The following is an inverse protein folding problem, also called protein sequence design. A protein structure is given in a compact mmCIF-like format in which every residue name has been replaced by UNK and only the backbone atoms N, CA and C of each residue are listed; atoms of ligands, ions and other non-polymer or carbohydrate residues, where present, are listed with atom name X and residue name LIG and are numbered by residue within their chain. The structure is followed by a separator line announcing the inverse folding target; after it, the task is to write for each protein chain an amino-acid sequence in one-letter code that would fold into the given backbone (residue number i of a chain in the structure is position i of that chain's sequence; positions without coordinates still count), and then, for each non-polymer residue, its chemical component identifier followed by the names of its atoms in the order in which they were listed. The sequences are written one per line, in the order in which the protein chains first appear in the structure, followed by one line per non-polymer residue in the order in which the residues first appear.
data_IF_415795589387
#
_entry.id   IF_415795589387
#
_cell.length_a   1.000
_cell.length_b   1.000
_cell.length_c   1.000
_cell.angle_alpha   90.00
_cell.angle_beta   90.00
_cell.angle_gamma   90.00
#
_symmetry.space_group_name_H-M   'P 1'
#
loop_
_entity.id
_entity.type
_entity.pdbx_description
1 polymer ?
#
# COMPACT_ATOMS: atom_id res chain seq x y z
N UNK A 1 -24.89 9.14 -6.60
CA UNK A 1 -24.69 10.73 -6.83
C UNK A 1 -23.34 10.85 -7.23
N UNK A 2 -23.56 12.02 -8.43
CA UNK A 2 -22.52 12.39 -8.87
C UNK A 2 -21.41 13.73 -7.31
N UNK A 3 -20.13 13.65 -7.67
CA UNK A 3 -19.21 14.35 -6.68
C UNK A 3 -19.21 15.97 -7.33
N UNK A 4 -19.72 16.69 -6.92
CA UNK A 4 -19.63 18.24 -7.44
C UNK A 4 -18.53 19.22 -7.23
N UNK A 5 -18.05 19.71 -7.70
CA UNK A 5 -16.68 20.28 -7.49
C UNK A 5 -17.13 21.40 -6.00
N UNK A 6 -18.00 21.92 -6.00
CA UNK A 6 -18.02 23.16 -4.59
C UNK A 6 -18.30 21.64 -3.69
N UNK A 7 -18.87 20.56 -3.49
CA UNK A 7 -19.33 19.35 -2.35
C UNK A 7 -17.33 18.87 -2.13
N UNK A 8 -16.66 18.64 -2.94
CA UNK A 8 -15.42 18.34 -2.97
C UNK A 8 -14.62 19.58 -2.21
N UNK A 9 -14.79 20.76 -2.76
CA UNK A 9 -13.92 22.06 -1.88
C UNK A 9 -14.73 22.12 -0.50
N UNK A 10 -15.53 22.23 0.11
CA UNK A 10 -16.28 22.29 1.22
C UNK A 10 -15.56 21.04 1.74
N UNK A 11 -15.31 19.99 1.41
CA UNK A 11 -14.58 18.70 2.08
C UNK A 11 -13.13 19.29 2.23
N UNK A 12 -12.61 19.37 1.10
CA UNK A 12 -11.03 20.19 1.23
C UNK A 12 -10.62 21.48 2.43
N UNK A 13 -11.74 22.24 2.62
CA UNK A 13 -11.89 23.42 3.56
C UNK A 13 -11.85 22.81 4.48
N UNK A 14 -12.48 22.13 5.21
CA UNK A 14 -12.86 20.69 6.43
C UNK A 14 -11.78 19.94 6.68
N UNK A 15 -10.94 19.73 5.98
CA UNK A 15 -9.56 18.68 5.93
C UNK A 15 -8.64 19.64 6.05
N UNK A 16 -8.13 20.73 5.97
CA UNK A 16 -7.28 21.46 6.53
C UNK A 16 -7.32 21.91 7.59
N UNK A 17 -8.64 22.61 7.89
CA UNK A 17 -8.62 22.65 9.57
C UNK A 17 -8.27 21.09 10.38
N UNK A 18 -8.98 20.53 10.15
CA UNK A 18 -8.91 18.84 10.81
C UNK A 18 -7.62 19.02 11.14
N UNK A 19 -6.29 19.27 9.19
CA UNK A 19 -4.76 18.59 9.35
C UNK A 19 -4.14 19.59 10.59
N UNK A 20 -4.17 20.94 10.48
CA UNK A 20 -3.86 22.17 11.34
C UNK A 20 -3.62 21.41 12.75
N UNK A 21 -4.51 21.20 12.74
CA UNK A 21 -4.91 20.65 14.69
C UNK A 21 -4.51 19.11 14.62
N UNK A 22 -4.87 18.23 13.98
CA UNK A 22 -4.61 17.08 14.16
C UNK A 22 -2.78 16.20 13.42
N UNK A 23 -2.58 16.74 12.47
CA UNK A 23 -1.67 16.22 11.95
C UNK A 23 -0.36 16.03 12.62
N UNK A 24 -0.12 14.76 12.01
CA UNK A 24 1.32 14.09 13.22
C UNK A 24 2.47 15.10 12.62
N UNK A 25 2.73 15.89 11.64
CA UNK A 25 4.09 16.90 11.62
C UNK A 25 3.92 17.75 12.24
N UNK A 26 2.61 18.21 13.18
CA UNK A 26 2.49 19.16 13.72
C UNK A 26 2.41 18.58 15.45
N UNK A 27 2.92 17.65 16.01
CA UNK A 27 2.40 17.23 17.01
C UNK A 27 4.17 17.32 18.30
N UNK A 28 4.01 16.88 19.16
CA UNK A 28 5.43 17.39 19.93
C UNK A 28 6.63 16.45 19.54
N UNK A 29 7.62 16.65 20.42
CA UNK A 29 9.23 16.50 19.88
C UNK A 29 9.11 14.62 19.95
N UNK A 30 9.14 14.03 18.96
CA UNK A 30 9.48 12.28 19.07
C UNK A 30 10.53 11.62 20.12
N UNK A 31 10.45 10.45 20.86
CA UNK A 31 10.91 9.67 21.43
C UNK A 31 12.03 8.92 20.42
N UNK A 32 13.91 8.93 20.63
CA UNK A 32 14.13 7.89 19.53
C UNK A 32 14.08 6.56 21.09
N UNK A 33 14.91 6.21 19.66
CA UNK A 33 14.65 4.32 20.03
C UNK A 33 15.78 4.25 20.77
N UNK A 34 15.89 3.21 22.25
CA UNK A 34 17.01 2.91 22.86
C UNK A 34 16.98 1.87 23.01
N UNK A 35 17.79 1.33 23.21
CA UNK A 35 18.48 -0.20 23.42
C UNK A 35 17.63 -1.27 23.91
N UNK A 36 16.59 -1.15 24.91
CA UNK A 36 16.11 -1.74 25.99
C UNK A 36 14.43 -1.34 25.32
N UNK A 37 14.72 -1.13 24.38
CA UNK A 37 13.25 -0.86 23.44
C UNK A 37 12.77 -2.29 22.97
N UNK A 38 14.12 -2.36 21.74
CA UNK A 38 14.67 -3.80 21.01
C UNK A 38 13.59 -4.51 21.53
N UNK A 39 13.75 -5.70 22.52
CA UNK A 39 13.49 -6.90 22.83
C UNK A 39 11.92 -6.89 22.75
N UNK A 40 11.51 -5.75 22.95
CA UNK A 40 10.04 -5.29 22.70
C UNK A 40 8.96 -4.79 21.56
N UNK A 41 10.12 -5.26 19.93
CA UNK A 41 9.49 -4.83 18.73
C UNK A 41 8.89 -6.32 18.46
N UNK A 42 7.71 -6.31 18.33
CA UNK A 42 7.46 -7.59 18.15
C UNK A 42 6.53 -7.16 16.44
N UNK A 43 6.62 -7.73 15.64
CA UNK A 43 6.30 -6.98 13.96
C UNK A 43 5.97 -8.64 13.08
N UNK A 44 4.51 -9.08 13.69
CA UNK A 44 4.10 -10.12 12.80
C UNK A 44 3.86 -9.88 11.99
N UNK A 45 3.45 -8.71 11.16
CA UNK A 45 2.99 -8.65 9.69
C UNK A 45 2.98 -9.21 8.73
N UNK A 46 4.69 -9.66 8.29
CA UNK A 46 4.71 -11.15 7.34
C UNK A 46 4.37 -11.92 7.59
N UNK A 47 4.20 -12.44 9.05
CA UNK A 47 4.24 -13.74 9.07
C UNK A 47 2.96 -14.48 10.09
N UNK A 48 1.46 -12.94 9.62
CA UNK A 48 0.52 -13.42 10.37
C UNK A 48 -0.19 -14.56 9.69
N UNK A 49 0.04 -14.61 8.06
CA UNK A 49 -0.47 -16.09 7.86
C UNK A 49 0.25 -17.34 7.49
N UNK A 50 1.62 -17.21 8.22
CA UNK A 50 1.96 -18.58 8.77
C UNK A 50 1.20 -18.85 10.20
N UNK A 51 1.12 -17.92 11.18
CA UNK A 51 0.94 -18.16 12.39
C UNK A 51 -0.22 -18.94 12.64
N UNK A 52 -1.08 -19.73 11.66
CA UNK A 52 -1.87 -20.38 11.79
C UNK A 52 -1.54 -21.69 11.85
N UNK A 53 0.08 -22.17 11.33
CA UNK A 53 0.72 -23.55 11.18
C UNK A 53 1.05 -23.45 12.86
N UNK A 54 0.64 -25.25 13.36
CA UNK A 54 1.67 -25.51 14.46
C UNK A 54 3.40 -25.55 14.41
N UNK A 55 3.95 -25.58 13.56
CA UNK A 55 5.08 -25.79 13.46
C UNK A 55 5.65 -24.06 13.50
N UNK A 56 5.29 -23.22 13.27
CA UNK A 56 4.98 -22.02 13.38
C UNK A 56 4.69 -20.83 15.08
N UNK A 57 4.03 -22.04 15.13
CA UNK A 57 2.97 -21.82 16.42
C UNK A 57 4.20 -21.78 17.53
N UNK A 58 5.00 -23.02 17.18
CA UNK A 58 5.62 -23.63 18.25
C UNK A 58 6.85 -22.86 18.67
N UNK A 59 7.79 -21.17 17.76
CA UNK A 59 8.62 -21.12 17.47
C UNK A 59 8.12 -20.19 18.77
N UNK A 60 9.28 -19.86 20.14
CA UNK A 60 9.59 -18.67 20.46
C UNK A 60 9.95 -17.32 20.27
N UNK A 61 9.15 -16.79 21.06
CA UNK A 61 9.69 -14.52 20.74
C UNK A 61 11.02 -14.69 20.38
N UNK A 62 11.78 -15.25 21.33
CA UNK A 62 13.30 -14.89 20.92
C UNK A 62 13.70 -15.72 19.51
N UNK A 63 12.90 -17.00 19.36
CA UNK A 63 13.55 -17.35 17.36
C UNK A 63 12.86 -16.38 16.75
N UNK A 64 12.07 -15.76 16.99
CA UNK A 64 10.88 -14.87 15.87
C UNK A 64 11.58 -13.72 16.13
N UNK A 65 12.23 -12.91 16.99
CA UNK A 65 12.95 -11.37 17.30
C UNK A 65 13.57 -11.17 16.04
N UNK A 66 14.51 -11.84 15.56
CA UNK A 66 15.77 -11.68 14.87
C UNK A 66 14.69 -11.31 13.61
N UNK A 67 13.60 -12.00 12.84
CA UNK A 67 12.82 -11.91 11.92
C UNK A 67 12.27 -10.99 12.01
N UNK A 68 11.46 -10.56 13.20
CA UNK A 68 10.09 -9.12 13.65
C UNK A 68 11.30 -8.23 13.07
N UNK A 69 12.60 -8.08 13.45
CA UNK A 69 13.23 -6.74 13.51
C UNK A 69 13.73 -6.45 11.86
N UNK A 70 14.05 -7.64 11.34
CA UNK A 70 14.58 -7.87 9.91
C UNK A 70 13.05 -6.57 9.11
N UNK A 71 12.00 -7.65 9.29
CA UNK A 71 10.72 -7.32 8.56
C UNK A 71 10.41 -5.92 9.06
N UNK A 72 10.58 -5.27 9.74
CA UNK A 72 10.46 -4.13 10.72
C UNK A 72 11.41 -3.26 9.71
N UNK A 73 13.15 -3.40 9.84
CA UNK A 73 13.59 -2.97 8.72
C UNK A 73 13.36 -2.86 7.47
N UNK A 74 12.80 -3.60 6.57
CA UNK A 74 12.13 -3.86 5.57
C UNK A 74 10.89 -3.13 5.32
N UNK A 75 10.25 -3.11 5.85
CA UNK A 75 9.25 -2.22 6.18
C UNK A 75 9.26 -0.94 6.24
N UNK A 76 9.96 -0.48 6.94
CA UNK A 76 10.24 1.12 7.01
C UNK A 76 11.07 1.86 6.06
N UNK A 77 11.93 0.65 5.51
CA UNK A 77 12.72 1.28 4.52
C UNK A 77 11.83 1.04 2.82
N UNK A 78 10.96 -0.01 2.57
CA UNK A 78 9.94 0.22 1.92
C UNK A 78 8.90 1.37 2.08
N UNK A 79 8.39 1.89 3.17
CA UNK A 79 7.54 3.02 3.57
C UNK A 79 8.21 4.37 3.03
N UNK A 80 9.67 4.29 3.86
CA UNK A 80 10.37 6.12 3.37
C UNK A 80 10.50 5.46 2.02
N UNK A 81 10.50 4.84 1.26
CA UNK A 81 10.96 4.86 -0.45
C UNK A 81 9.49 5.23 -1.07
N UNK A 82 8.57 4.58 -0.94
CA UNK A 82 7.19 4.21 -1.78
C UNK A 82 6.54 6.34 -1.70
N UNK A 83 6.84 6.51 -0.21
CA UNK A 83 6.18 7.91 0.38
C UNK A 83 6.87 8.97 -0.69
N UNK A 84 7.98 8.83 -0.47
CA UNK A 84 9.10 10.45 -1.45
C UNK A 84 8.78 10.25 -2.50
N UNK A 85 8.76 8.68 -3.28
CA UNK A 85 9.14 8.93 -5.06
C UNK A 85 8.03 8.36 -5.48
N UNK A 86 6.78 8.19 -4.47
CA UNK A 86 5.73 7.84 -5.43
C UNK A 86 4.65 9.18 -4.57
N UNK A 87 4.38 8.97 -3.60
CA UNK A 87 3.59 9.36 -2.81
C UNK A 87 3.08 10.99 -2.87
N UNK A 88 4.67 11.47 -2.48
CA UNK A 88 4.86 13.12 -2.56
C UNK A 88 4.93 13.70 -3.80
N UNK A 89 5.53 12.85 -4.90
CA UNK A 89 5.75 13.42 -6.03
C UNK A 89 4.40 13.47 -6.87
N UNK A 90 3.52 12.56 -6.50
CA UNK A 90 2.00 12.43 -6.86
C UNK A 90 1.53 13.68 -6.43
N UNK A 91 1.51 13.71 -5.50
CA UNK A 91 0.63 15.35 -4.21
C UNK A 91 1.33 16.48 -4.94
N UNK A 92 2.37 16.24 -5.21
CA UNK A 92 3.02 17.72 -5.72
C UNK A 92 2.70 18.05 -7.41
N UNK A 93 2.35 17.06 -8.24
CA UNK A 93 1.88 16.74 -9.74
C UNK A 93 0.12 17.60 -9.35
N UNK A 94 -0.67 16.56 -8.56
CA UNK A 94 -2.12 16.84 -8.35
C UNK A 94 -2.15 18.46 -8.03
N UNK A 95 -1.13 18.93 -6.98
CA UNK A 95 -1.39 20.59 -6.71
C UNK A 95 -1.22 21.51 -7.75
N UNK A 96 0.21 20.79 -8.73
CA UNK A 96 0.66 21.70 -9.89
C UNK A 96 0.14 21.77 -10.84
N UNK A 97 -0.07 20.51 -11.20
CA UNK A 97 0.08 20.18 -12.76
C UNK A 97 -2.10 20.21 -13.47
N UNK A 98 -1.79 20.64 -14.39
CA UNK A 98 -3.16 20.20 -14.95
C UNK A 98 -3.69 18.82 -14.92
N UNK A 99 -4.95 18.01 -14.66
CA UNK A 99 -5.55 16.83 -14.50
C UNK A 99 -6.65 16.91 -15.36
N UNK A 100 -6.58 17.89 -16.39
CA UNK A 100 -7.93 17.59 -17.34
C UNK A 100 -9.27 17.99 -16.77
N UNK A 101 -9.30 18.36 -15.27
CA UNK A 101 -10.25 18.25 -14.25
C UNK A 101 -10.14 19.49 -13.55
N UNK A 102 -11.31 20.10 -13.12
CA UNK A 102 -11.19 21.22 -12.37
C UNK A 102 -10.70 20.97 -11.34
N UNK A 103 -10.00 21.50 -10.51
CA UNK A 103 -9.42 21.27 -8.73
C UNK A 103 -9.58 22.82 -8.70
N UNK A 104 -10.32 23.10 -7.25
CA UNK A 104 -10.08 24.23 -6.43
C UNK A 104 -9.03 24.30 -5.47
N UNK A 105 -8.10 25.50 -5.38
CA UNK A 105 -7.10 25.71 -4.47
C UNK A 105 -7.17 24.93 -2.90
N UNK A 106 -8.45 24.58 -2.36
CA UNK A 106 -8.26 24.18 -1.40
C UNK A 106 -7.93 22.53 -2.07
N UNK A 107 -8.06 22.02 -2.54
CA UNK A 107 -8.43 20.30 -2.78
C UNK A 107 -6.26 20.51 -3.61
N UNK A 108 -6.17 21.37 -4.09
CA UNK A 108 -4.88 21.92 -4.37
C UNK A 108 -3.66 21.37 -2.97
N UNK A 109 -4.27 22.34 -1.90
CA UNK A 109 -3.70 22.42 -0.85
C UNK A 109 -4.17 21.56 0.08
N UNK A 110 -5.08 20.49 -0.15
CA UNK A 110 -4.92 19.31 0.35
C UNK A 110 -3.95 18.31 0.11
N UNK A 111 -3.81 18.58 -1.01
CA UNK A 111 -2.49 17.10 -1.99
C UNK A 111 -1.03 17.70 -1.23
N UNK A 112 -0.95 19.32 -0.95
CA UNK A 112 0.28 19.71 -0.08
C UNK A 112 0.12 18.86 1.12
N UNK A 113 -0.32 19.63 1.36
CA UNK A 113 -0.84 18.95 2.93
C UNK A 113 -0.61 17.11 3.04
N UNK A 114 -0.66 16.72 2.62
CA UNK A 114 -0.68 15.25 2.24
C UNK A 114 1.07 14.58 2.45
N UNK A 115 1.10 15.67 0.92
CA UNK A 115 2.59 15.22 0.69
C UNK A 115 3.74 15.75 2.25
N UNK A 116 3.15 16.92 2.79
CA UNK A 116 3.81 16.77 3.81
C UNK A 116 4.08 15.87 4.69
N UNK A 117 2.78 15.40 4.81
CA UNK A 117 2.51 14.56 5.82
C UNK A 117 3.57 13.31 5.71
N UNK A 118 3.38 12.67 4.61
CA UNK A 118 4.57 11.49 3.57
C UNK A 118 5.73 11.46 3.67
N UNK A 119 6.18 13.01 3.72
CA UNK A 119 7.35 13.58 3.72
C UNK A 119 8.03 13.43 5.46
N UNK A 120 7.19 13.63 5.97
CA UNK A 120 7.72 13.39 7.73
C UNK A 120 7.29 12.01 7.93
N UNK A 121 6.42 11.34 7.86
CA UNK A 121 6.34 9.72 7.68
C UNK A 121 7.94 8.65 7.03
N UNK A 122 8.13 9.25 6.15
CA UNK A 122 9.29 9.11 5.62
C UNK A 122 10.81 9.12 6.52
N UNK A 123 10.77 10.52 6.51
CA UNK A 123 11.84 10.73 7.42
C UNK A 123 11.43 10.32 9.16
N UNK A 124 10.71 10.13 9.76
CA UNK A 124 10.92 8.97 10.72
C UNK A 124 10.99 8.00 10.79
N UNK A 125 10.82 6.94 9.66
CA UNK A 125 11.07 5.99 9.02
C UNK A 125 12.54 5.36 9.14
N UNK A 126 12.90 6.58 8.13
CA UNK A 126 14.55 7.00 8.27
C UNK A 126 15.28 7.00 9.59
N UNK A 127 14.66 7.72 10.54
CA UNK A 127 15.07 7.80 12.03
C UNK A 127 15.27 6.68 12.95
N UNK A 128 14.03 5.96 12.36
CA UNK A 128 14.14 4.27 13.28
C UNK A 128 15.13 3.60 12.67
N UNK A 129 15.00 3.76 11.46
CA UNK A 129 16.31 2.39 10.88
C UNK A 129 17.64 3.40 11.22
N UNK A 130 17.92 4.17 10.91
CA UNK A 130 19.63 4.64 12.15
C UNK A 130 19.57 4.16 13.33
N UNK A 131 18.56 4.16 14.18
CA UNK A 131 18.40 3.71 15.53
C UNK A 131 18.51 2.28 15.51
N UNK A 132 17.93 1.42 14.91
CA UNK A 132 18.25 -0.30 15.00
C UNK A 132 19.13 -0.41 14.43
N UNK A 133 20.05 0.72 13.07
CA UNK A 133 21.32 0.24 12.51
C UNK A 133 22.02 0.51 13.79
N UNK A 134 22.08 1.25 14.40
CA UNK A 134 23.41 1.74 15.63
C UNK A 134 23.17 0.83 16.53
N UNK A 135 22.04 0.52 17.75
CA UNK A 135 21.88 -0.24 17.76
C UNK A 135 22.23 -2.21 18.30
N UNK A 136 21.66 -2.34 16.68
CA UNK A 136 21.45 -4.03 16.63
C UNK A 136 22.58 -4.10 15.50
N UNK A 137 23.03 -3.76 14.66
CA UNK A 137 24.06 -3.72 12.92
C UNK A 137 22.51 -3.89 12.11
N UNK A 138 21.70 -4.21 12.22
CA UNK A 138 20.82 -5.03 11.27
C UNK A 138 20.20 -3.58 10.57
N UNK A 139 20.54 -3.58 9.17
CA UNK A 139 20.57 -3.40 7.27
C UNK A 139 18.99 -3.55 7.06
N UNK A 140 18.50 -2.63 6.33
CA UNK A 140 17.33 -3.47 5.29
C UNK A 140 17.74 -4.23 4.23
N UNK A 141 17.64 -5.55 3.98
CA UNK A 141 17.67 -6.07 3.02
C UNK A 141 17.40 -5.35 1.91
N UNK A 142 18.08 -5.47 0.70
CA UNK A 142 17.12 -4.66 -0.48
C UNK A 142 16.17 -5.47 -1.00
N UNK A 143 15.14 -4.55 -0.43
CA UNK A 143 14.00 -5.37 -1.29
C UNK A 143 13.78 -4.93 -2.72
N UNK A 144 13.24 -5.62 -3.21
CA UNK A 144 12.74 -5.59 -4.95
C UNK A 144 12.07 -4.18 -4.96
N UNK A 145 12.31 -3.56 -5.77
CA UNK A 145 12.14 -2.18 -5.80
C UNK A 145 10.64 -2.29 -5.90
N UNK A 146 9.71 -1.63 -5.18
CA UNK A 146 8.87 -1.09 -4.98
C UNK A 146 7.79 -1.42 -5.94
N UNK A 147 6.74 -2.33 -6.37
CA UNK A 147 5.67 -2.47 -7.22
C UNK A 147 5.52 -1.32 -8.09
N UNK A 148 5.60 -0.02 -7.26
CA UNK A 148 5.31 1.37 -7.83
C UNK A 148 6.46 2.64 -8.63
N UNK A 149 7.90 1.86 -8.38
CA UNK A 149 8.59 2.84 -8.51
C UNK A 149 9.42 2.34 -9.77
N UNK A 150 9.92 3.13 -11.10
CA UNK A 150 9.94 2.90 -12.30
C UNK A 150 11.74 2.25 -12.12
N UNK A 151 12.41 3.18 -11.07
CA UNK A 151 14.17 2.75 -10.81
C UNK A 151 14.40 1.74 -9.72
N UNK A 152 15.29 0.55 -9.91
CA UNK A 152 15.86 -0.02 -9.32
C UNK A 152 16.67 0.67 -7.86
N UNK A 153 16.40 1.42 -6.70
CA UNK A 153 17.44 1.41 -5.69
C UNK A 153 18.47 0.26 -5.70
N UNK A 154 19.50 0.78 -6.58
CA UNK A 154 20.45 0.39 -6.42
C UNK A 154 21.75 0.88 -4.62
N UNK A 155 21.50 -0.50 -4.12
CA UNK A 155 22.65 -0.21 -2.90
C UNK A 155 24.01 -0.49 -3.33
N UNK A 156 24.84 0.98 -2.99
CA UNK A 156 26.58 0.39 -3.38
C UNK A 156 26.37 -0.85 -2.37
N UNK A 157 27.18 -2.16 -3.53
CA UNK A 157 27.67 -3.60 -3.07
C UNK A 157 26.83 -4.23 -3.69
N UNK A 158 25.48 -4.53 -4.69
CA UNK A 158 25.25 -5.32 -4.90
C UNK A 158 25.28 -6.13 -6.47
N UNK A 159 26.89 -6.80 -6.30
CA UNK A 159 26.56 -7.62 -7.89
C UNK A 159 26.17 -8.55 -8.21
N UNK A 160 25.17 -8.98 -7.28
CA UNK A 160 24.04 -10.39 -7.45
C UNK A 160 22.59 -9.53 -7.18
N UNK A 161 22.06 -8.88 -8.15
CA UNK A 161 21.03 -8.50 -8.17
C UNK A 161 19.64 -9.20 -8.99
N UNK A 162 19.08 -9.93 -8.80
CA UNK A 162 18.10 -10.64 -9.60
C UNK A 162 18.13 -9.49 -11.01
N UNK A 163 17.70 -10.08 -12.51
CA UNK A 163 16.97 -9.51 -13.25
C UNK A 163 15.96 -8.66 -13.20
N UNK A 164 15.79 -7.41 -13.78
CA UNK A 164 14.28 -6.93 -13.36
C UNK A 164 13.38 -7.23 -13.64
N UNK A 165 12.31 -7.63 -12.92
CA UNK A 165 10.88 -7.91 -13.66
C UNK A 165 10.83 -7.91 -14.77
N UNK A 166 10.27 -8.75 -15.42
CA UNK A 166 9.71 -8.67 -17.03
C UNK A 166 8.51 -7.90 -17.34
N UNK A 167 8.00 -7.54 -16.44
CA UNK A 167 6.67 -6.49 -16.00
C UNK A 167 6.56 -5.27 -15.94
N UNK A 168 5.93 -4.26 -16.51
CA UNK A 168 6.51 -3.01 -16.29
C UNK A 168 5.88 -2.56 -14.43
N UNK A 169 6.48 -1.50 -14.14
CA UNK A 169 5.44 -0.89 -13.31
C UNK A 169 4.29 -0.38 -13.32
N UNK A 170 3.37 -0.66 -12.31
CA UNK A 170 1.93 -0.27 -12.38
C UNK A 170 2.01 1.28 -13.06
N UNK A 171 3.28 1.85 -12.86
CA UNK A 171 2.95 3.05 -13.64
C UNK A 171 3.15 3.46 -15.07
N UNK A 172 4.52 2.78 -15.83
CA UNK A 172 4.47 2.07 -16.93
C UNK A 172 3.09 1.28 -17.69
N UNK A 173 2.34 0.39 -16.38
CA UNK A 173 1.82 -0.43 -17.21
C UNK A 173 0.55 1.14 -17.15
N UNK A 174 -0.25 1.89 -16.49
CA UNK A 174 -0.81 2.99 -16.84
C UNK A 174 -0.79 4.03 -17.78
N UNK A 175 0.50 3.91 -18.13
CA UNK A 175 0.83 4.56 -19.55
C UNK A 175 0.49 4.26 -20.58
N UNK A 176 1.18 3.09 -20.88
CA UNK A 176 1.26 2.19 -22.27
C UNK A 176 -0.65 1.95 -22.29
N UNK A 177 -1.65 1.86 -21.77
CA UNK A 177 -2.54 1.53 -21.66
C UNK A 177 -3.38 2.84 -22.04
N UNK A 178 -3.20 3.71 -21.75
CA UNK A 178 -3.80 5.01 -21.96
C UNK A 178 -3.60 5.98 -22.81
N UNK A 179 -4.04 7.01 -23.48
CA UNK A 179 -3.89 8.15 -23.79
C UNK A 179 -3.36 9.09 -23.60
N UNK A 180 -2.16 9.72 -23.79
CA UNK A 180 -1.65 10.86 -22.96
C UNK A 180 -2.59 12.13 -22.54
N UNK A 181 -3.88 12.28 -23.01
CA UNK A 181 -5.10 13.23 -22.30
C UNK A 181 -5.18 12.21 -21.06
N UNK A 182 -5.22 10.86 -20.77
CA UNK A 182 -5.74 10.22 -19.65
C UNK A 182 -4.42 9.84 -18.76
N UNK A 183 -3.01 10.40 -19.12
CA UNK A 183 -2.13 9.60 -18.32
C UNK A 183 -2.13 10.26 -17.12
N UNK A 184 -2.48 11.56 -16.77
CA UNK A 184 -2.43 12.10 -15.48
C UNK A 184 -3.82 11.52 -14.50
N UNK A 185 -4.78 11.41 -14.86
CA UNK A 185 -5.88 10.87 -14.66
C UNK A 185 -5.63 9.80 -13.80
N UNK A 186 -4.85 8.48 -14.89
CA UNK A 186 -4.52 7.44 -14.83
C UNK A 186 -3.64 7.52 -13.33
N UNK A 187 -2.44 7.94 -13.75
CA UNK A 187 -1.66 8.37 -12.29
C UNK A 187 -2.31 8.79 -11.17
N UNK A 188 -2.69 9.23 -10.94
CA UNK A 188 -3.79 10.01 -9.85
C UNK A 188 -4.97 8.32 -9.36
N UNK A 189 -5.11 8.07 -10.21
CA UNK A 189 -6.30 6.66 -9.92
C UNK A 189 -5.23 6.03 -9.29
N UNK A 190 -4.45 5.20 -9.53
CA UNK A 190 -3.21 4.54 -9.28
C UNK A 190 -3.09 5.20 -8.01
N UNK A 191 -2.90 5.86 -7.53
CA UNK A 191 -2.51 6.69 -6.43
C UNK A 191 -3.07 6.82 -5.47
N UNK A 192 -4.82 6.72 -5.84
CA UNK A 192 -6.09 6.48 -5.06
C UNK A 192 -6.19 5.11 -4.74
N UNK A 193 -5.84 4.53 -5.58
CA UNK A 193 -5.74 3.20 -5.32
C UNK A 193 -5.10 2.28 -4.37
N UNK A 194 -3.83 2.91 -4.14
CA UNK A 194 -2.53 2.00 -3.57
C UNK A 194 -3.02 3.09 -2.00
N UNK A 195 -2.94 4.24 -1.40
CA UNK A 195 -3.45 5.36 -0.57
C UNK A 195 -4.59 4.47 0.10
N UNK A 196 -5.60 3.50 -0.87
CA UNK A 196 -6.32 3.06 -0.03
C UNK A 196 -6.21 1.53 0.13
N UNK A 197 -5.13 0.92 -0.34
CA UNK A 197 -4.88 -0.64 -0.21
C UNK A 197 -3.94 -0.71 1.16
N UNK A 198 -2.95 0.33 1.68
CA UNK A 198 -1.89 0.04 2.66
C UNK A 198 -2.78 0.25 4.20
N UNK A 199 -3.99 0.84 4.11
CA UNK A 199 -3.86 1.25 5.46
C UNK A 199 -4.57 -0.30 6.25
N UNK A 200 -5.21 -1.15 6.26
CA UNK A 200 -5.69 -2.24 6.80
C UNK A 200 -4.60 -2.69 7.67
N UNK A 201 -3.21 -2.87 7.18
CA UNK A 201 -2.28 -3.69 7.57
C UNK A 201 -1.61 -2.86 8.10
N UNK A 202 -1.47 -1.76 8.54
CA UNK A 202 -1.69 -0.92 9.39
C UNK A 202 -2.14 -0.55 11.12
N UNK A 203 -3.61 -0.92 10.56
CA UNK A 203 -4.02 -1.16 11.63
C UNK A 203 -4.65 -1.82 12.75
N UNK A 204 -4.04 -3.23 12.49
CA UNK A 204 -3.20 -4.23 12.78
C UNK A 204 -1.95 -4.18 13.88
N UNK A 205 -1.17 -3.84 13.00
CA UNK A 205 -0.09 -3.10 13.83
C UNK A 205 -0.17 -2.13 14.98
N UNK A 206 -1.48 -0.77 14.49
CA UNK A 206 -2.10 -0.09 15.89
C UNK A 206 -2.29 -0.85 17.09
N UNK A 207 -3.31 -1.49 16.37
CA UNK A 207 -3.76 -2.28 17.81
C UNK A 207 -3.29 -2.89 18.96
N UNK A 208 -2.48 -3.47 18.02
CA UNK A 208 -1.50 -4.30 19.70
C UNK A 208 -0.33 -3.15 20.09
N UNK A 209 -0.49 -1.86 19.77
CA UNK A 209 0.51 -0.82 20.50
C UNK A 209 0.29 -0.53 21.43
N UNK A 210 -0.33 -1.30 22.82
CA UNK A 210 -0.27 -0.36 23.90
C UNK A 210 0.68 -0.59 24.53
N UNK A 211 1.80 -0.12 24.15
CA UNK A 211 3.39 0.18 24.21
C UNK A 211 3.98 1.96 23.58
N UNK A 212 4.62 2.64 24.71
CA UNK A 212 5.08 3.93 24.30
C UNK A 212 6.50 3.32 23.75
N UNK A 213 6.87 2.30 22.84
CA UNK A 213 8.24 2.02 22.04
C UNK A 213 7.72 3.46 20.74
N UNK A 214 9.02 3.45 20.36
CA UNK A 214 8.56 4.71 19.20
C UNK A 214 8.74 4.06 17.94
N UNK A 215 8.53 2.62 17.84
CA UNK A 215 7.88 2.27 16.46
C UNK A 215 6.60 1.68 16.91
N UNK A 216 5.89 1.76 18.01
CA UNK A 216 4.55 1.93 18.04
C UNK A 216 3.74 3.32 18.24
N UNK A 217 4.78 4.05 18.81
CA UNK A 217 4.47 5.47 18.36
C UNK A 217 4.11 5.75 17.05
N UNK A 218 5.16 5.65 15.90
CA UNK A 218 4.90 5.71 14.77
C UNK A 218 3.85 5.24 13.94
N UNK A 219 3.39 3.62 14.33
CA UNK A 219 2.55 3.03 13.50
C UNK A 219 0.51 4.09 14.00
N UNK A 220 0.54 4.02 15.00
CA UNK A 220 -0.28 4.84 15.66
C UNK A 220 -0.53 6.37 14.71
N UNK A 221 1.12 7.02 14.92
CA UNK A 221 0.95 8.63 14.65
C UNK A 221 0.27 8.32 12.91
N UNK A 222 1.22 7.47 12.03
CA UNK A 222 1.12 7.03 10.35
C UNK A 222 -0.39 6.57 10.35
N UNK A 223 -1.04 5.61 10.91
CA UNK A 223 -2.17 5.29 10.65
C UNK A 223 -3.34 6.29 10.88
N UNK A 224 -2.95 7.35 11.89
CA UNK A 224 -4.04 8.72 12.26
C UNK A 224 -3.89 9.31 11.09
N UNK A 225 -2.78 9.56 10.02
CA UNK A 225 -2.55 10.68 9.05
C UNK A 225 -3.44 9.76 8.38
N UNK A 226 -3.06 8.50 7.61
CA UNK A 226 -3.35 7.72 6.72
C UNK A 226 -4.99 7.39 6.89
N UNK A 227 -5.24 7.22 7.85
CA UNK A 227 -7.11 8.03 7.97
C UNK A 227 -7.85 8.85 7.28
N UNK A 228 -7.05 9.84 7.08
CA UNK A 228 -7.09 11.20 6.71
C UNK A 228 -7.10 11.11 5.24
N UNK A 229 -6.01 10.74 4.49
CA UNK A 229 -5.27 10.65 3.14
C UNK A 229 -6.24 9.66 2.52
N UNK A 230 -6.19 8.26 3.27
CA UNK A 230 -7.58 7.47 2.74
C UNK A 230 -9.22 8.40 1.87
N UNK A 231 -9.63 8.98 3.29
CA UNK A 231 -10.98 9.49 3.24
C UNK A 231 -11.11 10.54 2.16
N UNK A 232 -9.93 11.73 1.90
CA UNK A 232 -9.19 12.37 0.65
C UNK A 232 -9.03 11.83 -0.65
N UNK A 233 -8.36 10.76 -0.75
CA UNK A 233 -8.01 10.11 -1.93
C UNK A 233 -9.36 9.13 -2.71
N UNK A 234 -10.23 8.82 -1.85
CA UNK A 234 -11.95 8.12 -2.39
C UNK A 234 -12.47 9.19 -2.53
N UNK A 235 -12.44 10.38 -2.16
CA UNK A 235 -13.06 11.28 -2.61
C UNK A 235 -12.65 11.62 -4.08
N UNK A 236 -11.84 11.71 -3.95
CA UNK A 236 -10.36 11.60 -5.24
C UNK A 236 -11.24 11.46 -6.30
N UNK A 237 -10.88 9.46 -6.30
CA UNK A 237 -11.31 9.00 -7.67
C UNK A 237 -12.93 9.28 -7.28
N UNK A 238 -13.67 9.17 -6.74
CA UNK A 238 -15.00 9.53 -7.39
C UNK A 238 -15.56 11.01 -8.09
N UNK A 239 -14.53 11.84 -7.55
CA UNK A 239 -14.64 13.45 -8.08
C UNK A 239 -14.37 12.94 -9.62
N UNK A 240 -12.99 12.23 -9.89
CA UNK A 240 -12.73 12.02 -11.18
C UNK A 240 -13.45 11.30 -12.00
N UNK A 241 -13.86 10.06 -11.26
CA UNK A 241 -14.65 9.18 -12.13
C UNK A 241 -16.03 9.75 -12.72
N UNK A 242 -16.57 10.69 -11.78
CA UNK A 242 -17.97 11.14 -12.28
C UNK A 242 -18.01 12.58 -13.29
N UNK A 243 -16.90 13.36 -12.88
CA UNK A 243 -16.77 14.33 -13.84
C UNK A 243 -15.25 13.93 -15.36
N UNK A 244 -15.48 12.69 -15.66
CA UNK A 244 -14.96 12.39 -16.90
C UNK A 244 -15.41 11.88 -18.13
N UNK A 245 -15.30 11.89 -19.36
CA UNK A 245 -16.54 11.95 -20.41
C UNK A 245 -16.98 9.92 -20.00
N UNK A 246 -17.80 9.55 -20.93
CA UNK A 246 -17.86 8.35 -21.07
C UNK A 246 -17.10 7.22 -21.68
N UNK A 247 -15.88 7.89 -22.62
CA UNK A 247 -15.60 7.02 -23.72
C UNK A 247 -14.24 6.98 -22.49
N UNK A 248 -13.63 8.48 -21.63
CA UNK A 248 -12.86 8.20 -20.85
C UNK A 248 -13.24 7.55 -19.70
N UNK A 249 -14.24 6.65 -19.17
CA UNK A 249 -14.83 5.60 -18.30
C UNK A 249 -14.49 4.56 -18.75
N UNK A 250 -14.40 4.02 -20.12
CA UNK A 250 -14.36 3.07 -20.91
C UNK A 250 -13.20 2.70 -20.75
N UNK A 251 -12.15 3.87 -20.91
CA UNK A 251 -10.69 3.60 -21.36
C UNK A 251 -9.96 3.51 -19.84
N UNK A 252 -10.60 3.90 -19.15
CA UNK A 252 -9.59 3.85 -17.35
C UNK A 252 -10.48 3.21 -16.59
N UNK A 253 -11.46 2.13 -16.82
CA UNK A 253 -12.07 1.42 -16.35
C UNK A 253 -11.44 -0.25 -16.76
N UNK A 254 -11.06 -0.15 -18.26
CA UNK A 254 -10.36 -1.50 -18.66
C UNK A 254 -8.82 -1.55 -17.92
N UNK A 255 -8.26 0.13 -18.18
CA UNK A 255 -7.08 0.01 -17.38
C UNK A 255 -7.40 0.20 -15.98
N UNK A 256 -7.96 0.14 -15.38
CA UNK A 256 -7.80 -0.12 -13.58
C UNK A 256 -8.34 -2.02 -13.36
N UNK A 257 -9.06 -2.46 -14.60
CA UNK A 257 -9.28 -3.98 -14.47
C UNK A 257 -7.90 -4.73 -14.82
N UNK A 258 -6.96 -4.34 -15.79
CA UNK A 258 -6.08 -4.95 -16.53
C UNK A 258 -4.76 -4.55 -15.26
N UNK A 259 -4.94 -3.49 -14.44
CA UNK A 259 -4.04 -3.52 -13.09
C UNK A 259 -4.33 -4.36 -11.84
N UNK A 260 -5.63 -4.63 -12.17
CA UNK A 260 -5.71 -5.61 -10.98
C UNK A 260 -5.52 -7.25 -11.53
N UNK A 261 -5.64 -7.42 -12.74
CA UNK A 261 -5.77 -8.24 -13.31
C UNK A 261 -3.83 -9.15 -13.30
N UNK A 262 -3.09 -7.83 -13.89
CA UNK A 262 -1.76 -8.39 -13.86
C UNK A 262 -0.93 -8.13 -12.73
N UNK A 263 -1.56 -7.37 -11.70
CA UNK A 263 -0.60 -7.19 -10.32
C UNK A 263 -1.21 -7.87 -8.89
N UNK A 264 -2.80 -8.46 -9.32
CA UNK A 264 -3.44 -8.59 -7.96
C UNK A 264 -3.36 -10.28 -7.90
N UNK A 265 -4.07 -10.57 -9.44
CA UNK A 265 -4.72 -11.85 -9.96
C UNK A 265 -3.32 -12.99 -10.76
N UNK A 266 -2.41 -12.32 -11.46
CA UNK A 266 -1.83 -12.82 -12.23
C UNK A 266 -0.54 -13.08 -11.64
N UNK A 267 -0.23 -13.99 -10.52
CA UNK A 267 0.95 -14.14 -9.61
C UNK A 267 0.94 -15.68 -10.05
N UNK A 268 2.50 -15.75 -10.41
CA UNK A 268 3.06 -16.55 -11.02
C UNK A 268 3.19 -18.04 -9.68
N UNK A 269 2.64 -18.91 -10.06
CA UNK A 269 2.58 -19.96 -8.76
C UNK A 269 3.66 -20.16 -7.89
N UNK A 270 4.80 -20.50 -8.93
CA UNK A 270 6.27 -21.25 -8.65
C UNK A 270 6.88 -19.67 -7.75
N UNK A 271 7.24 -18.71 -8.31
CA UNK A 271 7.58 -17.30 -7.88
C UNK A 271 7.15 -17.11 -6.29
N UNK A 272 5.30 -17.71 -6.42
CA UNK A 272 4.93 -17.50 -4.79
C UNK A 272 4.91 -18.36 -4.01
N UNK A 273 5.50 -19.64 -4.43
CA UNK A 273 5.57 -20.69 -3.62
C UNK A 273 7.15 -20.36 -3.33
N UNK A 274 8.17 -20.32 -3.85
CA UNK A 274 9.50 -20.34 -3.64
C UNK A 274 9.42 -18.78 -2.37
N UNK A 275 8.45 -17.49 -2.46
CA UNK A 275 8.57 -16.14 -1.96
C UNK A 275 8.67 -16.93 -0.81
N UNK A 276 7.13 -17.45 -0.61
CA UNK A 276 6.81 -18.29 0.46
C UNK A 276 7.60 -18.89 1.60
N UNK A 277 8.22 -20.21 0.99
CA UNK A 277 9.13 -21.10 1.33
C UNK A 277 10.33 -20.34 2.17
N UNK A 278 10.82 -19.23 1.02
CA UNK A 278 11.88 -18.33 1.49
C UNK A 278 11.83 -17.43 2.83
N UNK A 279 10.84 -16.89 3.28
CA UNK A 279 10.03 -16.21 3.96
C UNK A 279 10.30 -17.14 5.52
N UNK A 280 9.33 -18.76 5.43
CA UNK A 280 9.43 -19.29 6.36
C UNK A 280 10.69 -19.77 6.68
N UNK A 281 11.16 -20.15 5.96
CA UNK A 281 13.18 -20.79 6.15
C UNK A 281 13.42 -19.59 7.31
N UNK A 282 13.79 -18.20 6.89
CA UNK A 282 13.82 -17.28 7.84
C UNK A 282 13.37 -17.00 9.01
N UNK A 283 12.12 -17.88 9.17
CA UNK A 283 11.97 -18.67 10.76
C UNK A 283 12.90 -19.46 11.28
N UNK A 284 13.81 -19.98 10.50
CA UNK A 284 14.49 -21.08 11.15
C UNK A 284 14.03 -22.32 11.26
N UNK A 285 12.98 -22.70 10.37
CA UNK A 285 12.40 -23.77 10.03
C UNK A 285 13.06 -24.56 8.73
N UNK A 286 13.69 -25.82 8.73
CA UNK A 286 13.74 -26.82 7.77
C UNK A 286 13.42 -26.33 6.39
N UNK A 287 13.98 -26.28 4.98
CA UNK A 287 13.44 -26.33 3.58
C UNK A 287 12.39 -27.07 3.78
N UNK A 288 12.26 -28.34 3.92
CA UNK A 288 11.05 -29.36 4.00
C UNK A 288 10.06 -29.03 4.35
N UNK A 289 9.93 -28.80 6.05
CA UNK A 289 8.97 -27.83 6.23
C UNK A 289 8.62 -26.63 5.77
N UNK A 290 9.37 -25.39 6.12
CA UNK A 290 8.87 -24.80 4.86
C UNK A 290 8.36 -24.62 3.40
N UNK A 291 8.96 -25.55 2.74
CA UNK A 291 7.87 -26.01 1.33
C UNK A 291 6.59 -26.53 1.31
N UNK A 292 6.56 -27.59 2.47
CA UNK A 292 5.51 -28.36 2.89
C UNK A 292 4.15 -26.87 3.56
N UNK A 293 4.38 -26.31 4.43
CA UNK A 293 4.08 -24.77 5.10
C UNK A 293 3.46 -24.22 3.62
N UNK A 294 4.61 -23.78 2.87
CA UNK A 294 4.18 -22.84 1.82
C UNK A 294 2.70 -23.50 0.88
N UNK A 295 3.04 -24.60 0.38
CA UNK A 295 2.29 -25.36 -0.39
C UNK A 295 1.17 -25.61 0.36
N UNK A 296 1.13 -25.44 1.63
CA UNK A 296 -0.25 -26.22 2.22
C UNK A 296 -1.21 -24.44 1.89
N UNK A 297 -0.35 -23.33 2.37
CA UNK A 297 -1.18 -21.59 2.25
C UNK A 297 -1.39 -21.43 0.54
N UNK A 298 -0.67 -22.14 -0.24
CA UNK A 298 -1.01 -21.73 -1.51
C UNK A 298 -2.46 -22.83 -2.07
N UNK A 299 -2.54 -23.68 -1.51
CA UNK A 299 -3.52 -24.51 -1.87
C UNK A 299 -4.93 -23.97 -1.28
N UNK A 300 -4.65 -23.52 0.17
CA UNK A 300 -5.43 -22.90 0.95
C UNK A 300 -6.44 -21.48 0.33
N UNK A 301 -5.47 -20.52 0.05
CA UNK A 301 -5.57 -19.47 -1.20
C UNK A 301 -6.42 -19.67 -2.25
N UNK A 302 -5.75 -20.77 -2.97
CA UNK A 302 -6.59 -20.76 -4.22
C UNK A 302 -8.27 -21.71 -4.32
N UNK A 303 -8.52 -22.17 -3.22
CA UNK A 303 -9.78 -21.95 -2.98
C UNK A 303 -11.10 -20.79 -2.18
N UNK A 304 -10.48 -20.03 -1.90
CA UNK A 304 -10.74 -18.49 -1.68
C UNK A 304 -11.20 -17.76 -3.27
N UNK A 305 -12.41 -17.54 -3.13
CA UNK A 305 -12.53 -16.43 -4.49
C UNK A 305 -11.94 -14.80 -4.69
N UNK A 306 -11.50 -14.96 -5.69
CA UNK A 306 -11.10 -13.39 -5.59
C UNK A 306 -11.57 -12.35 -5.17
N UNK A 307 -12.50 -12.37 -4.76
CA UNK A 307 -13.26 -11.43 -4.15
C UNK A 307 -13.31 -11.27 -3.07
N UNK A 308 -13.14 -12.52 -2.12
CA UNK A 308 -13.28 -12.54 -1.00
C UNK A 308 -12.02 -12.81 -0.29
N UNK A 309 -10.39 -12.43 -1.47
CA UNK A 309 -9.42 -12.36 -0.86
C UNK A 309 -8.94 -10.96 -0.06
N UNK A 310 -8.07 -10.70 1.10
CA UNK A 310 -8.54 -9.92 2.07
C UNK A 310 -7.36 -8.67 1.04
N UNK A 311 -6.51 -8.62 0.43
CA UNK A 311 -5.84 -8.07 -0.07
C UNK A 311 -6.99 -7.02 -1.46
N UNK A 312 -7.90 -8.12 -1.73
CA UNK A 312 -8.68 -7.37 -2.88
C UNK A 312 -9.89 -6.39 -2.14
N UNK A 313 -10.38 -6.59 -1.29
CA UNK A 313 -10.98 -6.11 0.24
C UNK A 313 -11.21 -4.33 -0.44
N UNK A 314 -10.34 -3.80 -0.16
CA UNK A 314 -9.98 -2.56 0.60
C UNK A 314 -9.82 -1.93 -0.87
N UNK A 315 -9.16 -2.06 -2.25
CA UNK A 315 -9.34 -2.00 -3.47
C UNK A 315 -10.43 -1.64 -4.00
N UNK A 316 -11.65 -2.97 -3.73
CA UNK A 316 -12.84 -2.86 -4.40
C UNK A 316 -13.90 -1.68 -2.92
N UNK A 317 -13.78 -1.76 -2.36
CA UNK A 317 -14.40 -1.08 -1.37
C UNK A 317 -14.13 0.36 -1.86
N UNK A 318 -13.24 0.51 -2.59
CA UNK A 318 -12.86 2.38 -3.20
C UNK A 318 -13.27 1.75 -4.52
N UNK A 319 -13.39 1.19 -5.23
CA UNK A 319 -14.01 0.84 -6.97
C UNK A 319 -15.85 0.83 -6.35
N UNK A 320 -16.05 0.49 -5.29
CA UNK A 320 -17.47 0.51 -5.11
C UNK A 320 -17.69 2.29 -4.53
N UNK A 321 -17.14 2.53 -3.51
CA UNK A 321 -17.36 3.92 -3.44
C UNK A 321 -17.36 5.07 -4.48
N UNK A 322 -16.58 4.64 -5.06
CA UNK A 322 -16.09 5.53 -6.02
C UNK A 322 -17.50 5.36 -7.52
N UNK A 323 -18.07 4.49 -7.63
CA UNK A 323 -19.29 4.17 -8.72
C UNK A 323 -18.64 3.21 -9.60
N UNK A 324 -17.39 2.89 -9.71
CA UNK A 324 -17.25 2.04 -10.50
C UNK A 324 -17.67 0.68 -11.18
N UNK A 325 -17.87 -0.18 -10.07
CA UNK A 325 -18.78 -1.04 -10.05
C UNK A 325 -20.03 -1.02 -10.74
N UNK A 326 -20.19 0.41 -10.91
CA UNK A 326 -22.36 0.41 -11.17
C UNK A 326 -22.11 0.92 -13.01
N UNK A 327 -20.32 1.05 -13.43
CA UNK A 327 -20.60 1.38 -15.09
C UNK A 327 -20.32 -0.36 -15.91
N UNK A 328 -21.38 -0.44 -16.55
CA UNK A 328 -21.80 -1.70 -16.51
C UNK A 328 -20.42 -2.12 -17.57
N UNK A 329 -19.80 -1.34 -18.43
CA UNK A 329 -18.39 -1.93 -19.39
C UNK A 329 -17.67 -2.33 -18.53
N UNK A 330 -17.00 -1.87 -17.30
CA UNK A 330 -16.04 -1.92 -16.02
C UNK A 330 -16.67 -3.10 -15.52
N UNK A 331 -17.85 -2.95 -14.72
CA UNK A 331 -18.38 -4.02 -14.04
C UNK A 331 -18.27 -5.55 -14.51
N UNK A 332 -18.86 -5.58 -15.89
CA UNK A 332 -18.56 -6.88 -16.57
C UNK A 332 -17.07 -7.35 -16.75
N UNK A 333 -15.92 -6.41 -16.36
CA UNK A 333 -15.05 -6.84 -16.57
C UNK A 333 -14.52 -6.93 -15.50
N UNK A 334 -15.07 -6.48 -14.07
CA UNK A 334 -14.61 -7.23 -12.85
C UNK A 334 -15.12 -8.19 -12.77
N UNK A 335 -16.68 -8.68 -12.93
CA UNK A 335 -17.05 -10.06 -12.67
C UNK A 335 -16.16 -11.02 -13.63
N UNK A 336 -15.72 -10.52 -14.67
CA UNK A 336 -14.82 -11.28 -15.02
C UNK A 336 -13.58 -11.87 -14.56
N UNK A 337 -12.79 -11.08 -13.81
CA UNK A 337 -12.05 -11.12 -13.58
C UNK A 337 -12.22 -12.04 -11.78
N UNK A 338 -13.45 -12.61 -11.55
CA UNK A 338 -14.02 -12.46 -10.18
C UNK A 338 -13.49 -11.50 -8.79
N UNK A 339 -13.55 -10.35 -9.43
CA UNK A 339 -13.50 -9.27 -8.42
C UNK A 339 -14.50 -9.23 -8.26
N UNK A 340 -15.83 -9.21 -8.23
CA UNK A 340 -17.29 -9.04 -7.71
C UNK A 340 -18.37 -10.31 -8.61
N UNK A 341 -18.68 -10.27 -7.42
CA UNK A 341 -19.62 -11.77 -7.49
C UNK A 341 -21.06 -11.53 -8.35
N UNK A 342 -21.29 -12.82 -9.27
CA UNK A 342 -22.15 -12.27 -10.47
C UNK A 342 -23.29 -12.75 -9.89
N UNK A 343 -24.33 -11.90 -9.80
CA UNK A 343 -25.81 -11.20 -9.36
C UNK A 343 -26.29 -12.07 -10.45
N UNK A 344 -26.22 -12.41 -11.56
CA UNK A 344 -26.48 -13.40 -12.80
C UNK A 344 -27.08 -14.86 -12.13
N UNK A 345 -25.96 -15.25 -11.36
CA UNK A 345 -25.84 -16.63 -10.96
C UNK A 345 -26.29 -16.83 -9.86
N UNK A 346 -27.09 -15.68 -9.34
CA UNK A 346 -27.49 -15.76 -8.03
C UNK A 346 -29.79 -15.94 -8.09
N UNK A 347 -29.62 -15.02 -9.28
CA UNK A 347 -31.18 -15.49 -9.81
C UNK A 347 -31.97 -16.61 -10.46
#
# INVERSE_FOLDING_TARGET
MALSLNEFDSFAKKYLVDWENKSTVRSQKRSRLQKEGIPEIIFPFFIKSYLKYPEVKALTNEQLAPFYLQSLCDMLYGVAHFEVNFVTDQCGKLANLDLGLELSDSIKQVAIAIGTDEMYHAFVARELLADIKTLTGVIPTASKPSVVVDKPVSIEGEEDMPKPLTKPSPMEFFKGIVSPKLQRIAETTLLCILENSVVDDFFELAKDSKNNNPVSVYNREHLHDEGRHKVFFQRLLKYIWTNISEEDRVILGKAIAGYFEEYFLNQNADKKLEFHQKAIEKLGLSPDCSKNIATRLIDEESKVPHYAKDYIKNPMRLIEFAGLNQHEPTQQLFVKLGLLEDLAELA
#
